data_IF_503879042546
#
_entry.id   IF_503879042546
#
_cell.length_a   1.000
_cell.length_b   1.000
_cell.length_c   1.000
_cell.angle_alpha   90.00
_cell.angle_beta   90.00
_cell.angle_gamma   90.00
#
_symmetry.space_group_name_H-M   'P 1'
#
loop_
_entity.id
_entity.type
_entity.pdbx_description
1 polymer ?
#
# COMPACT_ATOMS: atom_id res chain seq x y z
N UNK A 1 11.18 -3.44 16.88
CA UNK A 1 10.91 -4.13 15.45
C UNK A 1 11.73 -5.10 15.00
N UNK A 2 11.29 -6.61 15.01
CA UNK A 2 11.60 -7.97 14.51
C UNK A 2 11.50 -8.25 13.12
N UNK A 3 12.04 -8.06 11.93
CA UNK A 3 12.11 -7.88 10.65
C UNK A 3 12.02 -9.49 10.26
N UNK A 4 13.26 -10.23 11.11
CA UNK A 4 13.10 -11.84 10.88
C UNK A 4 11.79 -12.38 11.00
N UNK A 5 11.04 -12.26 12.31
CA UNK A 5 9.75 -12.61 13.31
C UNK A 5 9.14 -12.41 11.75
N UNK A 6 8.86 -10.89 11.45
CA UNK A 6 8.14 -10.57 10.38
C UNK A 6 7.92 -10.79 9.19
N UNK A 7 8.74 -11.32 8.60
CA UNK A 7 9.57 -12.12 7.16
C UNK A 7 8.52 -13.72 7.38
N UNK A 8 8.90 -14.41 8.67
CA UNK A 8 8.53 -15.70 9.29
C UNK A 8 6.96 -15.89 8.92
N UNK A 9 6.65 -14.61 10.11
CA UNK A 9 4.77 -14.78 9.99
C UNK A 9 4.22 -14.28 8.68
N UNK A 10 4.68 -13.25 7.53
CA UNK A 10 3.67 -12.97 6.65
C UNK A 10 4.11 -14.02 5.38
N UNK A 11 5.32 -15.27 5.56
CA UNK A 11 5.41 -16.55 4.97
C UNK A 11 4.07 -17.56 5.45
N UNK A 12 4.22 -17.80 6.93
CA UNK A 12 3.06 -18.49 7.41
C UNK A 12 2.26 -18.06 7.15
N UNK A 13 1.42 -16.96 6.61
CA UNK A 13 0.09 -16.40 6.45
C UNK A 13 -0.13 -16.69 4.78
N UNK A 14 1.17 -17.41 3.97
CA UNK A 14 0.59 -17.45 2.49
C UNK A 14 1.08 -15.92 1.86
N UNK A 15 1.80 -15.30 2.38
CA UNK A 15 2.73 -14.32 1.34
C UNK A 15 4.02 -14.41 0.96
N UNK A 16 4.21 -13.95 -0.10
CA UNK A 16 5.20 -14.29 -0.67
C UNK A 16 6.31 -13.24 -0.51
N UNK A 17 7.45 -12.91 0.24
CA UNK A 17 8.20 -11.86 0.69
C UNK A 17 9.54 -12.04 0.31
N UNK A 18 9.58 -10.69 -0.33
CA UNK A 18 11.36 -10.72 -0.48
C UNK A 18 11.83 -9.23 -0.18
N UNK A 19 13.04 -9.07 0.25
CA UNK A 19 13.75 -8.34 1.51
C UNK A 19 14.76 -7.49 0.44
N UNK A 20 14.65 -6.23 0.61
CA UNK A 20 15.75 -5.59 -0.21
C UNK A 20 16.51 -4.59 1.20
N UNK A 21 17.89 -3.98 0.90
CA UNK A 21 18.66 -3.13 1.53
C UNK A 21 18.25 -1.61 1.28
N UNK A 22 17.95 -1.76 -0.09
CA UNK A 22 18.09 -0.36 -0.39
C UNK A 22 16.45 -0.18 -1.68
N UNK A 23 15.67 0.67 -1.98
CA UNK A 23 14.74 0.97 -2.57
C UNK A 23 14.87 1.27 -4.21
N UNK A 24 16.34 1.40 -4.52
CA UNK A 24 16.85 0.93 -5.45
C UNK A 24 17.20 -0.28 -6.25
N UNK A 25 17.39 -1.09 -5.20
CA UNK A 25 17.45 -2.48 -5.22
C UNK A 25 15.85 -3.44 -5.50
N UNK A 26 14.82 -2.83 -4.98
CA UNK A 26 13.52 -3.31 -5.22
C UNK A 26 12.89 -2.67 -6.10
N UNK A 27 13.46 -1.45 -6.77
CA UNK A 27 12.61 -0.96 -7.85
C UNK A 27 13.50 -1.86 -8.76
N UNK A 28 14.60 -2.13 -9.08
CA UNK A 28 15.19 -3.26 -10.12
C UNK A 28 14.62 -4.26 -10.09
N UNK A 29 14.42 -5.30 -8.94
CA UNK A 29 13.89 -6.24 -8.94
C UNK A 29 12.35 -6.11 -9.27
N UNK A 30 11.60 -5.21 -8.77
CA UNK A 30 10.26 -4.83 -9.69
C UNK A 30 10.24 -4.77 -10.97
N UNK A 31 10.81 -4.14 -11.48
CA UNK A 31 11.21 -3.67 -12.80
C UNK A 31 11.38 -5.26 -13.81
N UNK A 32 11.91 -5.86 -13.10
CA UNK A 32 12.47 -7.15 -13.69
C UNK A 32 11.49 -8.24 -13.66
N UNK A 33 11.10 -8.39 -12.60
CA UNK A 33 9.70 -9.35 -12.15
C UNK A 33 8.36 -8.93 -12.95
N UNK A 34 8.19 -7.37 -13.46
CA UNK A 34 6.86 -7.16 -13.99
C UNK A 34 7.37 -7.05 -15.44
N UNK A 35 7.15 -7.67 -16.12
CA UNK A 35 6.85 -7.64 -17.81
C UNK A 35 6.11 -8.04 -18.74
N UNK A 36 5.51 -7.54 -19.51
CA UNK A 36 4.82 -7.40 -20.82
C UNK A 36 3.28 -8.21 -20.32
N UNK A 37 2.80 -6.82 -18.86
CA UNK A 37 1.74 -7.00 -19.04
C UNK A 37 0.74 -6.11 -18.48
N UNK A 38 -0.38 -5.71 -18.02
CA UNK A 38 -0.95 -4.64 -17.37
C UNK A 38 -0.96 -4.15 -15.92
N UNK A 39 -0.22 -3.22 -15.65
CA UNK A 39 -0.12 -2.73 -14.07
C UNK A 39 -0.29 -1.51 -13.84
N UNK A 40 -1.68 -2.35 -12.64
CA UNK A 40 -2.38 -1.28 -11.64
C UNK A 40 -1.59 -0.74 -10.56
N UNK A 41 -1.51 0.67 -10.61
CA UNK A 41 -0.97 1.18 -9.52
C UNK A 41 -1.98 2.08 -7.97
N UNK A 42 -1.88 1.72 -6.68
CA UNK A 42 -2.85 2.42 -6.00
C UNK A 42 -1.83 4.09 -5.70
N UNK A 43 -2.92 4.82 -5.37
CA UNK A 43 -2.36 5.81 -4.95
C UNK A 43 -1.16 5.39 -3.60
N UNK A 44 0.25 6.05 -3.70
CA UNK A 44 1.13 5.25 -2.61
C UNK A 44 2.39 6.42 -3.26
N UNK A 45 2.47 6.95 -1.66
CA UNK A 45 3.80 7.91 -1.88
C UNK A 45 4.98 7.22 -1.46
N UNK A 46 4.84 5.77 -0.71
CA UNK A 46 5.99 4.33 -1.19
C UNK A 46 6.64 4.38 -2.50
N UNK A 47 5.45 4.50 -3.42
CA UNK A 47 6.09 4.05 -4.66
C UNK A 47 6.18 4.86 -5.65
N UNK A 48 5.83 6.08 -5.42
CA UNK A 48 6.18 7.72 -5.98
C UNK A 48 7.41 7.67 -5.47
N UNK A 49 8.07 7.74 -4.28
CA UNK A 49 9.45 7.72 -3.51
C UNK A 49 10.17 6.61 -3.87
N UNK A 50 9.82 5.45 -4.52
CA UNK A 50 10.68 3.99 -4.95
C UNK A 50 11.39 4.64 -7.20
N UNK A 51 10.42 5.50 -7.32
CA UNK A 51 10.70 5.98 -8.81
C UNK A 51 10.24 4.99 -9.68
N UNK A 52 9.21 3.64 -9.56
CA UNK A 52 8.76 2.64 -10.02
C UNK A 52 8.28 2.86 -11.46
N UNK A 53 7.80 3.89 -11.70
CA UNK A 53 6.20 3.64 -12.93
C UNK A 53 7.41 4.10 -13.79
N UNK A 54 8.33 5.12 -14.33
CA UNK A 54 9.12 4.82 -15.55
C UNK A 54 9.51 3.94 -15.98
N UNK A 55 10.22 2.72 -14.97
CA UNK A 55 10.59 1.46 -14.77
C UNK A 55 9.57 0.69 -15.80
N UNK A 56 8.50 0.88 -15.28
CA UNK A 56 7.53 0.01 -15.69
C UNK A 56 6.78 -0.05 -16.57
N UNK A 57 6.51 1.33 -17.02
CA UNK A 57 6.01 2.04 -18.37
C UNK A 57 7.14 1.35 -19.78
N UNK A 58 8.04 0.93 -19.47
CA UNK A 58 9.60 0.75 -20.44
C UNK A 58 8.54 -0.90 -21.36
N UNK A 59 8.23 -1.40 -20.33
CA UNK A 59 7.90 -2.80 -20.93
C UNK A 59 6.10 -3.06 -20.45
N UNK A 60 5.29 -2.35 -19.85
CA UNK A 60 4.47 -2.98 -19.90
C UNK A 60 2.75 -1.29 -19.85
N UNK A 61 1.71 -2.32 -19.78
CA UNK A 61 1.12 -1.23 -19.92
C UNK A 61 0.73 -0.73 -18.21
N UNK A 62 0.97 1.11 -18.22
CA UNK A 62 0.52 1.43 -16.38
C UNK A 62 -0.21 2.46 -16.28
N UNK A 63 -1.12 1.81 -15.69
CA UNK A 63 -2.13 2.86 -15.33
C UNK A 63 -1.81 3.64 -13.59
N UNK A 64 -1.98 4.63 -13.63
CA UNK A 64 -1.58 5.31 -12.17
C UNK A 64 -2.22 6.64 -12.37
N UNK A 65 -3.34 6.76 -11.40
CA UNK A 65 -4.12 7.89 -11.63
C UNK A 65 -3.31 9.16 -10.86
N UNK A 66 -2.22 9.06 -9.89
CA UNK A 66 -1.13 10.24 -9.66
C UNK A 66 -0.63 10.73 -10.89
N UNK A 67 -0.37 9.73 -11.96
CA UNK A 67 0.67 10.52 -13.69
C UNK A 67 -1.18 10.70 -14.32
N UNK A 68 -1.49 10.20 -14.64
CA UNK A 68 -2.92 10.49 -15.50
C UNK A 68 -4.27 10.11 -14.44
N UNK A 69 -5.06 11.31 -13.97
CA UNK A 69 -6.01 11.39 -13.19
C UNK A 69 -7.19 11.29 -13.90
N UNK A 70 -8.29 10.64 -13.29
CA UNK A 70 -9.34 10.36 -13.92
C UNK A 70 -10.23 8.37 -13.81
N UNK A 71 -11.34 8.81 -13.42
CA UNK A 71 -12.10 7.51 -13.25
C UNK A 71 -11.82 6.26 -13.87
N UNK A 72 -11.36 6.62 -15.24
CA UNK A 72 -10.72 5.33 -16.45
C UNK A 72 -9.90 4.80 -16.07
N UNK A 73 -8.65 5.56 -15.74
CA UNK A 73 -7.52 5.12 -14.88
C UNK A 73 -7.84 4.58 -14.18
N UNK A 74 -8.40 4.58 -12.79
CA UNK A 74 -9.23 4.12 -11.68
C UNK A 74 -9.44 2.80 -11.74
N UNK A 75 -10.50 2.25 -13.05
CA UNK A 75 -11.35 1.46 -13.44
C UNK A 75 -9.53 0.49 -14.07
N UNK A 76 -9.19 0.86 -15.34
CA UNK A 76 -8.45 0.56 -15.69
C UNK A 76 -7.04 -0.60 -14.63
N UNK A 77 -6.64 0.65 -13.72
CA UNK A 77 -5.73 -0.25 -12.45
C UNK A 77 -6.21 -1.39 -11.51
N UNK A 78 -7.63 -1.10 -11.01
CA UNK A 78 -8.70 -2.18 -10.83
C UNK A 78 -8.52 -3.67 -11.31
N UNK A 79 -8.93 -3.45 -12.88
CA UNK A 79 -8.99 -4.56 -13.73
C UNK A 79 -7.46 -4.90 -14.22
N UNK A 80 -6.30 -4.70 -14.04
CA UNK A 80 -5.17 -4.53 -14.56
C UNK A 80 -4.57 -6.15 -13.81
N UNK A 81 -3.75 -6.96 -14.60
CA UNK A 81 -3.23 -8.68 -14.03
C UNK A 81 -2.27 -8.22 -13.19
N UNK A 82 -1.30 -7.28 -13.15
CA UNK A 82 -1.04 -6.67 -11.80
C UNK A 82 -1.05 -5.85 -11.35
N UNK A 83 -0.89 -5.51 -9.74
CA UNK A 83 -1.19 -4.62 -9.06
C UNK A 83 -0.31 -4.35 -7.61
N UNK A 84 0.41 -2.77 -7.90
CA UNK A 84 1.43 -2.33 -7.01
C UNK A 84 0.69 -1.42 -5.69
N UNK A 85 0.86 -1.59 -4.56
CA UNK A 85 0.55 -0.64 -3.47
C UNK A 85 0.90 -0.81 -2.05
N UNK A 86 1.06 -0.11 -1.62
CA UNK A 86 1.64 -0.14 -0.27
C UNK A 86 1.12 -0.66 1.22
N UNK A 87 1.46 -0.88 2.19
CA UNK A 87 0.27 -1.07 3.31
C UNK A 87 0.86 0.24 4.18
N UNK A 88 -0.39 0.98 5.38
CA UNK A 88 -0.16 1.71 5.83
C UNK A 88 0.07 1.27 7.32
N UNK A 89 0.41 -0.07 7.38
CA UNK A 89 1.15 -0.55 8.32
C UNK A 89 1.11 -2.27 8.59
N UNK A 90 1.97 -2.99 9.06
CA UNK A 90 2.06 -4.59 9.30
C UNK A 90 2.66 -4.58 10.54
N UNK A 91 1.61 -5.95 10.77
CA UNK A 91 2.24 -6.29 12.37
C UNK A 91 3.51 -7.27 12.36
N UNK A 92 4.18 -7.30 13.44
CA UNK A 92 5.41 -8.46 13.93
C UNK A 92 4.62 -9.91 13.11
N UNK A 93 3.27 -9.85 13.62
CA UNK A 93 2.48 -11.40 13.52
C UNK A 93 2.19 -11.11 11.58
N UNK A 94 2.21 -10.35 10.95
CA UNK A 94 1.93 -10.72 9.74
C UNK A 94 0.87 -10.39 8.85
N UNK A 95 0.08 -9.73 9.59
CA UNK A 95 -1.06 -8.63 9.51
C UNK A 95 -0.55 -7.68 8.32
N UNK A 96 -1.51 -6.78 7.49
CA UNK A 96 -1.27 -5.97 6.65
C UNK A 96 -2.66 -5.30 6.82
N UNK A 97 -2.30 -3.80 7.56
CA UNK A 97 -3.35 -2.79 7.39
C UNK A 97 -3.73 -1.50 6.78
N UNK A 98 -4.58 -1.55 5.72
CA UNK A 98 -5.01 -0.27 4.66
C UNK A 98 -6.08 0.34 5.13
N UNK A 99 -5.89 1.90 5.28
CA UNK A 99 -7.03 2.41 4.98
C UNK A 99 -7.24 3.13 4.13
N UNK A 100 -8.13 3.67 3.30
CA UNK A 100 -8.49 4.25 1.78
C UNK A 100 -9.93 4.78 2.42
N UNK A 101 -9.91 5.87 0.76
CA UNK A 101 -11.24 7.03 0.63
C UNK A 101 -11.97 6.43 0.12
N UNK A 102 -11.54 6.33 -1.01
CA UNK A 102 -12.27 5.55 -2.40
C UNK A 102 -12.61 3.93 -2.39
N UNK A 103 -11.85 3.13 -1.38
CA UNK A 103 -11.79 2.03 -1.64
C UNK A 103 -11.42 0.86 -3.14
N UNK A 104 -10.58 2.07 -3.65
CA UNK A 104 -10.08 1.47 -5.29
C UNK A 104 -8.86 0.61 -4.17
N UNK A 105 -8.37 1.05 -3.77
CA UNK A 105 -7.07 -0.05 -3.19
C UNK A 105 -7.15 -1.15 -2.39
N UNK A 106 -8.16 -0.78 -1.64
CA UNK A 106 -8.71 -2.12 -0.43
C UNK A 106 -8.74 -3.44 -1.79
N UNK A 107 -10.03 -2.34 -3.07
CA UNK A 107 -10.89 -3.70 -3.81
C UNK A 107 -9.47 -4.66 -4.36
N UNK A 108 -8.70 -3.61 -5.02
CA UNK A 108 -7.76 -4.37 -5.70
C UNK A 108 -7.07 -5.17 -4.88
N UNK A 109 -6.54 -5.05 -3.93
CA UNK A 109 -5.74 -5.73 -2.97
C UNK A 109 -6.86 -7.55 -2.31
N UNK A 110 -7.52 -7.49 -2.57
CA UNK A 110 -8.79 -8.20 -2.20
C UNK A 110 -9.17 -9.46 -3.30
N UNK A 111 -9.66 -8.79 -4.07
CA UNK A 111 -10.00 -9.29 -5.57
C UNK A 111 -9.63 -9.66 -7.23
N UNK A 112 -9.10 -10.53 -7.80
CA UNK A 112 -8.84 -10.42 -8.75
C UNK A 112 -8.15 -11.74 -8.89
N UNK A 113 -8.48 -13.10 -9.90
CA UNK A 113 -8.77 -14.36 -10.09
C UNK A 113 -7.15 -13.77 -10.58
N UNK A 114 -6.26 -15.20 -10.89
CA UNK A 114 -4.94 -15.09 -11.38
C UNK A 114 -4.33 -13.63 -11.49
N UNK A 115 -4.63 -12.73 -10.68
CA UNK A 115 -3.97 -11.11 -10.09
C UNK A 115 -2.47 -11.56 -9.39
N UNK A 116 -1.65 -10.70 -9.73
CA UNK A 116 -0.69 -10.81 -8.87
C UNK A 116 -0.38 -9.28 -8.10
N UNK A 117 -0.15 -9.17 -7.19
CA UNK A 117 -0.10 -8.50 -5.99
C UNK A 117 1.02 -7.97 -5.29
N UNK A 118 1.48 -6.53 -5.49
CA UNK A 118 2.71 -6.40 -4.70
C UNK A 118 2.03 -5.41 -3.51
N UNK A 119 2.80 -6.05 -2.34
CA UNK A 119 2.72 -4.76 -1.30
C UNK A 119 3.58 -4.15 -1.64
N UNK A 120 4.69 -2.92 -1.67
CA UNK A 120 5.75 -2.63 -1.40
C UNK A 120 5.98 -1.53 0.26
N UNK A 121 6.96 -2.00 1.03
CA UNK A 121 6.39 -1.58 2.17
C UNK A 121 8.01 -1.22 3.05
N UNK A 122 8.51 0.01 2.93
CA UNK A 122 9.65 0.37 4.41
C UNK A 122 9.20 -0.50 5.50
N UNK A 123 10.59 -0.55 6.11
CA UNK A 123 10.70 -0.77 7.74
C UNK A 123 9.66 -0.14 8.51
N UNK A 124 9.80 1.37 8.32
CA UNK A 124 9.18 2.12 9.51
C UNK A 124 7.24 1.86 9.69
N UNK A 125 7.07 0.62 8.52
CA UNK A 125 5.60 0.32 8.52
C UNK A 125 4.94 -1.29 9.56
N UNK A 126 6.13 -1.23 9.66
CA UNK A 126 5.92 -2.81 10.60
C UNK A 126 6.06 -2.40 12.73
N UNK A 127 4.96 -3.06 13.11
CA UNK A 127 4.70 -2.78 14.22
C UNK A 127 4.55 -4.20 14.87
N UNK A 128 4.24 -3.81 16.27
CA UNK A 128 4.97 -4.99 17.13
C UNK A 128 3.79 -6.00 17.07
N UNK A 129 2.27 -5.05 17.30
CA UNK A 129 0.94 -5.46 17.44
C UNK A 129 0.02 -5.39 16.21
N UNK A 130 -1.04 -5.77 16.38
CA UNK A 130 -2.23 -5.31 15.72
C UNK A 130 -2.80 -3.86 16.62
N UNK A 131 -2.82 -3.88 17.56
CA UNK A 131 -3.66 -2.39 18.03
C UNK A 131 -2.11 -0.86 17.64
N UNK A 132 -0.93 -1.53 17.66
CA UNK A 132 -0.14 -0.55 17.45
C UNK A 132 -0.15 -0.14 15.78
N UNK A 133 -0.50 -1.21 15.06
CA UNK A 133 -0.67 -1.32 13.24
C UNK A 133 -1.81 -0.52 13.46
N UNK A 134 -3.06 -0.67 13.74
CA UNK A 134 -4.39 0.17 13.73
C UNK A 134 -4.15 1.51 14.41
N UNK A 135 -3.31 1.85 15.13
CA UNK A 135 -3.07 3.36 15.67
C UNK A 135 -2.35 4.22 14.48
N UNK A 136 -1.01 3.04 14.40
CA UNK A 136 -0.45 3.81 13.11
C UNK A 136 -0.70 4.37 12.00
N UNK A 137 -1.51 2.95 11.30
CA UNK A 137 -2.49 3.30 10.30
C UNK A 137 -3.67 4.85 10.15
N UNK A 138 -4.35 5.17 11.54
CA UNK A 138 -4.91 5.86 11.67
C UNK A 138 -4.33 7.14 11.96
N UNK A 139 -3.40 7.08 13.06
CA UNK A 139 -2.90 8.42 13.65
C UNK A 139 -1.60 9.19 12.53
N UNK A 140 -0.96 7.78 12.01
CA UNK A 140 0.11 8.49 10.89
C UNK A 140 -0.14 8.47 10.17
N UNK A 141 -0.52 7.08 9.30
CA UNK A 141 -0.50 6.84 7.64
C UNK A 141 -2.07 8.06 7.43
N UNK A 142 -3.07 7.50 8.22
CA UNK A 142 -4.22 8.84 7.56
C UNK A 142 -4.33 10.21 7.51
N UNK A 143 -3.62 10.48 9.14
CA UNK A 143 -3.63 12.05 9.12
C UNK A 143 -2.10 12.51 8.62
N UNK A 144 -1.13 11.98 7.89
CA UNK A 144 -0.61 12.45 6.75
C UNK A 144 -0.81 12.09 5.34
N UNK A 145 -1.68 11.50 5.20
CA UNK A 145 -2.10 11.70 3.94
C UNK A 145 -3.00 12.34 3.80
N UNK A 146 -3.83 13.02 4.57
CA UNK A 146 -5.08 13.92 4.62
C UNK A 146 -4.76 15.08 4.54
N UNK A 147 -3.35 15.74 5.31
CA UNK A 147 -2.90 16.82 4.87
C UNK A 147 -2.51 17.08 3.56
N UNK A 148 -2.25 16.30 2.51
CA UNK A 148 -2.45 16.17 0.91
C UNK A 148 -3.52 17.15 0.23
N UNK A 149 -4.38 17.01 0.68
CA UNK A 149 -5.99 17.43 0.49
C UNK A 149 -6.36 19.04 1.39
N UNK A 150 -6.50 20.15 0.69
CA UNK A 150 -7.03 21.26 1.19
C UNK A 150 -8.98 20.81 1.39
N UNK A 151 -8.67 20.06 2.49
CA UNK A 151 -9.64 19.91 3.19
C UNK A 151 -10.60 20.33 4.88
N UNK A 152 -11.39 20.10 5.37
CA UNK A 152 -11.86 20.66 6.60
C UNK A 152 -11.88 19.35 7.14
N UNK A 153 -10.90 18.80 7.59
CA UNK A 153 -10.92 16.98 8.28
C UNK A 153 -10.40 17.52 9.64
N UNK A 154 -11.09 17.51 10.53
CA UNK A 154 -10.37 17.96 12.14
C UNK A 154 -9.69 17.38 12.47
N UNK A 155 -8.47 16.33 12.11
CA UNK A 155 -7.37 16.09 12.10
C UNK A 155 -6.07 16.77 11.70
N UNK A 156 -6.67 17.57 10.44
CA UNK A 156 -5.64 18.73 10.17
C UNK A 156 -5.92 19.95 10.42
N UNK A 157 -6.84 19.94 11.50
CA UNK A 157 -6.95 21.49 12.08
C UNK A 157 -6.27 21.59 13.18
N UNK A 158 -5.67 22.76 14.03
CA UNK A 158 -4.89 23.48 14.97
C UNK A 158 -5.42 22.29 16.32
N UNK A 159 -7.00 22.51 16.26
CA UNK A 159 -7.44 22.05 17.16
C UNK A 159 -7.59 20.19 17.73
N UNK A 160 -7.45 19.50 16.27
CA UNK A 160 -7.21 18.17 15.88
C UNK A 160 -5.58 17.82 16.34
N UNK A 161 -4.66 18.64 16.19
CA UNK A 161 -3.60 18.73 16.56
C UNK A 161 -2.43 17.24 15.99
N UNK A 162 -3.15 17.04 15.11
CA UNK A 162 -1.90 16.14 13.77
C UNK A 162 -3.02 14.44 14.41
N UNK A 163 -3.97 14.46 15.12
CA UNK A 163 -4.71 13.22 15.58
C UNK A 163 -5.81 12.89 14.84
N UNK A 164 -6.10 11.53 14.97
CA UNK A 164 -7.43 10.56 14.42
C UNK A 164 -8.37 11.51 15.12
N UNK A 165 -9.53 11.63 14.84
CA UNK A 165 -10.67 12.19 16.14
C UNK A 165 -11.35 11.19 15.38
N UNK A 166 -11.37 10.40 14.63
CA UNK A 166 -13.09 9.69 14.30
C UNK A 166 -13.89 10.44 13.46
N UNK A 167 -13.54 11.32 13.05
CA UNK A 167 -14.59 12.21 12.71
C UNK A 167 -15.57 11.84 11.48
N UNK A 168 -16.70 12.65 11.05
CA UNK A 168 -17.73 12.38 10.14
C UNK A 168 -17.83 13.40 9.67
N UNK A 169 -16.68 14.43 8.57
CA UNK A 169 -16.65 15.11 7.96
C UNK A 169 -16.73 14.60 6.45
N UNK A 170 -17.41 15.59 6.02
CA UNK A 170 -18.22 15.08 4.65
C UNK A 170 -17.32 14.48 3.27
N UNK A 171 -15.69 15.08 3.65
CA UNK A 171 -14.67 15.30 2.87
C UNK A 171 -13.93 14.36 3.94
N UNK A 172 -14.13 13.33 4.46
CA UNK A 172 -13.11 12.42 4.93
C UNK A 172 -12.84 11.08 4.14
N UNK A 173 -11.09 11.03 3.79
CA UNK A 173 -10.44 10.40 3.15
C UNK A 173 -10.15 8.74 3.95
N UNK A 174 -10.77 8.80 4.69
CA UNK A 174 -10.29 7.30 5.62
C UNK A 174 -11.95 6.87 5.94
N UNK A 175 -12.26 5.96 5.23
CA UNK A 175 -13.61 5.32 5.16
C UNK A 175 -13.68 4.10 4.85
N UNK A 176 -12.52 3.38 4.10
CA UNK A 176 -12.36 1.79 4.80
C UNK A 176 -10.94 1.64 5.15
N UNK A 177 -11.51 0.16 6.24
CA UNK A 177 -10.32 -0.19 7.07
C UNK A 177 -10.28 -1.98 6.45
N UNK A 178 -9.01 -2.14 5.86
CA UNK A 178 -8.68 -3.68 5.26
C UNK A 178 -7.77 -4.06 6.19
N UNK A 179 -8.00 -5.22 6.92
CA UNK A 179 -6.82 -6.42 7.29
C UNK A 179 -6.99 -7.23 6.02
N UNK A 180 -5.56 -7.61 5.75
CA UNK A 180 -5.31 -9.12 5.81
C UNK A 180 -4.41 -10.09 6.22
N UNK A 181 -5.19 -11.30 6.79
CA UNK A 181 -4.52 -12.09 7.17
C UNK A 181 -3.64 -13.02 5.97
N UNK A 182 -3.83 -13.38 5.11
CA UNK A 182 -3.75 -14.02 4.44
C UNK A 182 -3.84 -13.87 3.10
N UNK A 183 -3.12 -14.47 2.01
CA UNK A 183 -3.77 -14.49 0.31
C UNK A 183 -4.52 -14.76 0.41
N UNK A 184 -6.01 -13.88 -0.82
CA UNK A 184 -6.98 -14.42 -1.36
C UNK A 184 -6.61 -16.23 -2.15
N UNK A 185 -7.54 -16.40 -1.86
CA UNK A 185 -7.74 -17.77 -2.53
C UNK A 185 -7.06 -17.88 -4.36
N UNK A 186 -7.81 -16.95 -5.10
CA UNK A 186 -7.72 -17.24 -6.30
C UNK A 186 -6.82 -16.12 -7.09
N UNK A 187 -5.97 -15.38 -5.97
CA UNK A 187 -4.90 -14.92 -6.31
C UNK A 187 -3.48 -15.53 -7.36
N UNK A 188 -3.16 -15.41 -8.17
CA UNK A 188 -1.81 -16.27 -8.26
C UNK A 188 -0.64 -15.71 -7.49
N UNK A 189 -0.34 -14.61 -7.07
CA UNK A 189 0.41 -14.10 -6.26
C UNK A 189 0.10 -13.27 -5.43
N UNK A 190 0.69 -13.02 -3.99
CA UNK A 190 0.92 -11.83 -3.10
C UNK A 190 1.82 -12.01 -2.48
N UNK A 191 2.53 -10.53 -2.87
CA UNK A 191 3.84 -10.12 -2.28
C UNK A 191 4.70 -9.08 -1.49
N UNK A 192 4.94 -9.11 -0.66
CA UNK A 192 5.44 -7.98 0.43
C UNK A 192 6.64 -7.89 0.04
N UNK A 193 7.15 -6.70 -0.64
CA UNK A 193 8.42 -6.55 -1.01
C UNK A 193 9.08 -5.45 0.24
N UNK A 194 9.63 -6.09 1.53
CA UNK A 194 10.01 -5.26 2.44
C UNK A 194 11.15 -4.40 2.50
N UNK A 195 11.82 -3.34 2.35
CA UNK A 195 12.88 -2.37 2.06
C UNK A 195 12.90 -2.02 3.62
N UNK A 196 14.47 -1.91 3.83
CA UNK A 196 15.18 -1.62 5.24
C UNK A 196 15.31 -0.04 5.11
N UNK A 197 14.56 0.60 4.48
CA UNK A 197 14.40 2.19 4.97
C UNK A 197 12.94 2.25 5.29
N UNK A 198 13.07 4.10 5.19
CA UNK A 198 11.86 4.63 6.06
C UNK A 198 11.18 5.03 4.42
N UNK A 199 9.91 4.53 3.97
CA UNK A 199 9.15 4.98 3.08
C UNK A 199 8.07 5.13 3.19
N UNK A 200 7.44 6.30 2.50
CA UNK A 200 6.35 6.86 2.28
C UNK A 200 5.42 7.26 3.70
N UNK A 201 4.63 7.02 4.02
CA UNK A 201 3.60 7.56 5.18
C UNK A 201 3.35 6.29 6.40
#
# INVERSE_FOLDING_TARGET
MDLEKTIRALKGRGFAVSRFATKEEAADYLAGAIENTSVGMGGSKTLDQLGIYDRLTEKNEVFWHWREPGVETLNKALTAQTYLSSANAITEDGQIINIDGRGNRLAAQVYGPGKDVYIVAGVNKIEPDFDSALFRARNTAAVQNMARFAGSQPCQSEKGGGKCLDCRAKDRGCNGLLVLWGKMFDMQKLEVVLIEEELGL
#
